data_IF_792909291862
#
_entry.id   IF_792909291862
#
_cell.length_a   1.000
_cell.length_b   1.000
_cell.length_c   1.000
_cell.angle_alpha   90.00
_cell.angle_beta   90.00
_cell.angle_gamma   90.00
#
_symmetry.space_group_name_H-M   'P 1'
#
loop_
_entity.id
_entity.type
_entity.pdbx_description
1 polymer ?
#
# COMPACT_ATOMS: atom_id res chain seq x y z
N UNK A 1 -36.29 14.20 31.47
CA UNK A 1 -35.48 15.10 30.54
C UNK A 1 -33.69 15.01 30.62
N UNK A 2 -33.82 13.34 31.10
CA UNK A 2 -32.04 13.17 31.07
C UNK A 2 -31.85 12.66 29.95
N UNK A 3 -31.90 12.44 29.02
CA UNK A 3 -31.44 11.81 27.83
C UNK A 3 -29.94 12.43 26.92
N UNK A 4 -30.26 13.74 27.01
CA UNK A 4 -29.28 14.40 26.44
C UNK A 4 -27.63 14.45 26.61
N UNK A 5 -27.45 14.29 27.79
CA UNK A 5 -26.09 14.08 28.49
C UNK A 5 -25.28 13.01 28.14
N UNK A 6 -25.63 11.93 28.29
CA UNK A 6 -24.88 10.62 28.21
C UNK A 6 -24.55 10.52 26.62
N UNK A 7 -25.37 11.17 25.56
CA UNK A 7 -25.49 10.98 24.06
C UNK A 7 -24.15 12.20 23.80
N UNK A 8 -23.72 13.17 24.20
CA UNK A 8 -22.76 14.04 24.06
C UNK A 8 -21.36 13.62 24.75
N UNK A 9 -21.35 12.77 25.50
CA UNK A 9 -20.46 12.08 26.26
C UNK A 9 -19.91 10.93 25.09
N UNK A 10 -20.69 10.32 25.03
CA UNK A 10 -20.41 8.80 23.90
C UNK A 10 -19.77 9.24 22.53
N UNK A 11 -20.85 10.56 21.96
CA UNK A 11 -19.74 10.80 20.83
C UNK A 11 -18.41 11.84 21.01
N UNK A 12 -18.28 12.44 22.23
CA UNK A 12 -16.96 12.97 22.76
C UNK A 12 -15.55 11.70 22.71
N UNK A 13 -16.33 10.48 23.58
CA UNK A 13 -15.38 9.16 23.39
C UNK A 13 -15.18 8.48 22.04
N UNK A 14 -16.49 8.77 21.64
CA UNK A 14 -16.05 7.81 19.96
C UNK A 14 -14.91 8.89 19.29
N UNK A 15 -15.14 10.42 19.48
CA UNK A 15 -14.44 11.38 18.68
C UNK A 15 -12.97 10.98 18.99
N UNK A 16 -12.32 11.28 20.61
CA UNK A 16 -11.02 10.69 21.23
C UNK A 16 -10.61 9.60 20.66
N UNK A 17 -11.15 8.41 20.58
CA UNK A 17 -11.01 7.27 20.15
C UNK A 17 -10.31 6.97 18.46
N UNK A 18 -11.64 7.56 17.82
CA UNK A 18 -11.47 7.65 16.28
C UNK A 18 -9.78 8.37 16.66
N UNK A 19 -9.82 9.47 16.87
CA UNK A 19 -8.41 10.71 16.67
C UNK A 19 -7.37 9.54 17.24
N UNK A 20 -7.48 9.04 18.41
CA UNK A 20 -5.98 8.12 18.69
C UNK A 20 -5.58 7.22 17.89
N UNK A 21 -6.90 6.31 16.88
CA UNK A 21 -6.60 5.56 16.04
C UNK A 21 -6.12 6.08 15.03
N UNK A 22 -6.27 6.97 14.15
CA UNK A 22 -5.72 8.23 13.29
C UNK A 22 -4.30 8.64 13.53
N UNK A 23 -3.88 9.14 14.75
CA UNK A 23 -2.85 9.25 14.94
C UNK A 23 -1.79 7.76 15.28
N UNK A 24 -2.46 6.73 15.52
CA UNK A 24 -1.42 5.39 15.56
C UNK A 24 -1.03 4.83 14.02
N UNK A 25 -1.83 5.24 13.01
CA UNK A 25 -1.92 5.24 11.70
C UNK A 25 -0.72 5.89 11.16
N UNK A 26 -0.76 7.43 11.48
CA UNK A 26 0.45 7.84 11.41
C UNK A 26 1.22 8.20 11.58
N UNK A 27 1.75 6.68 12.70
CA UNK A 27 2.72 6.82 13.28
C UNK A 27 3.60 5.03 12.53
N UNK A 28 2.77 4.81 11.43
CA UNK A 28 3.82 3.98 10.67
C UNK A 28 4.55 3.99 9.72
N UNK A 29 5.57 3.14 9.53
CA UNK A 29 6.84 3.39 8.41
C UNK A 29 6.59 2.60 7.48
N UNK A 30 6.69 3.24 6.20
CA UNK A 30 6.12 2.65 4.71
C UNK A 30 7.43 1.49 4.47
N UNK A 31 6.77 0.94 5.18
CA UNK A 31 8.10 -0.79 5.18
C UNK A 31 6.95 -1.74 4.33
N UNK A 32 8.03 -3.12 4.38
CA UNK A 32 7.19 -4.08 3.09
C UNK A 32 5.87 -4.77 3.87
N UNK A 33 5.35 -4.39 4.88
CA UNK A 33 4.21 -5.29 5.20
C UNK A 33 3.37 -4.23 4.39
N UNK A 34 3.28 -2.75 4.61
CA UNK A 34 2.62 -1.54 4.79
C UNK A 34 2.24 -1.33 2.67
N UNK A 35 3.94 -1.96 1.91
CA UNK A 35 4.28 -2.32 0.61
C UNK A 35 3.05 -3.28 0.19
N UNK A 36 3.08 -4.60 0.93
CA UNK A 36 2.07 -5.57 0.57
C UNK A 36 0.94 -5.27 0.74
N UNK A 37 0.71 -4.76 1.36
CA UNK A 37 -0.83 -4.11 1.69
C UNK A 37 -1.72 -3.32 0.71
N UNK A 38 -0.56 -2.31 0.15
CA UNK A 38 -0.72 -1.42 -1.01
C UNK A 38 -1.22 -2.21 -1.91
N UNK A 39 -0.36 -2.94 -2.42
CA UNK A 39 -0.23 -4.09 -4.23
C UNK A 39 -1.66 -4.69 -3.27
N UNK A 40 -2.12 -5.28 -2.64
CA UNK A 40 -3.16 -6.39 -1.91
C UNK A 40 -3.60 -4.94 -2.50
N UNK A 41 -4.54 -3.84 -1.99
CA UNK A 41 -5.73 -3.40 -2.40
C UNK A 41 -5.78 -2.58 -3.65
N UNK A 42 -4.67 -2.37 -4.28
CA UNK A 42 -4.50 -1.99 -6.18
C UNK A 42 -4.71 -3.16 -7.01
N UNK A 43 -4.47 -4.19 -6.59
CA UNK A 43 -4.83 -5.72 -7.38
C UNK A 43 -6.19 -5.64 -7.28
N UNK A 44 -6.95 -6.05 -6.23
CA UNK A 44 -8.22 -6.34 -6.05
C UNK A 44 -9.09 -4.84 -6.78
N UNK A 45 -8.76 -3.62 -6.49
CA UNK A 45 -9.43 -2.62 -7.73
C UNK A 45 -9.05 -2.93 -8.83
N UNK A 46 -8.10 -3.39 -9.88
CA UNK A 46 -7.71 -3.11 -10.67
C UNK A 46 -8.46 -4.65 -11.06
N UNK A 47 -8.33 -5.78 -10.33
CA UNK A 47 -9.14 -7.28 -10.74
C UNK A 47 -11.11 -7.01 -10.70
N UNK A 48 -11.51 -6.07 -9.31
CA UNK A 48 -13.00 -5.24 -9.70
C UNK A 48 -12.82 -4.93 -10.95
N UNK A 49 -12.38 -4.05 -11.38
CA UNK A 49 -12.44 -3.19 -12.88
C UNK A 49 -12.68 -4.22 -14.00
N UNK A 50 -11.82 -4.93 -14.19
CA UNK A 50 -11.50 -5.95 -14.87
C UNK A 50 -12.48 -6.96 -15.43
N UNK A 51 -13.20 -7.45 -14.02
CA UNK A 51 -13.95 -8.70 -13.83
C UNK A 51 -13.27 -9.95 -14.45
N UNK A 52 -11.84 -9.73 -13.62
CA UNK A 52 -11.14 -11.07 -14.16
C UNK A 52 -9.95 -10.90 -12.73
N UNK A 53 -10.02 -12.71 -12.03
CA UNK A 53 -9.28 -13.11 -11.15
C UNK A 53 -7.68 -13.19 -11.64
N UNK A 54 -7.49 -13.42 -12.62
CA UNK A 54 -6.39 -13.98 -13.75
C UNK A 54 -4.94 -13.18 -13.57
N UNK A 55 -4.88 -12.19 -13.13
CA UNK A 55 -3.87 -11.19 -13.44
C UNK A 55 -2.58 -12.29 -12.46
N UNK A 56 -1.64 -12.55 -13.42
CA UNK A 56 -0.50 -13.54 -13.26
C UNK A 56 0.63 -13.42 -12.08
N UNK A 57 0.51 -14.03 -11.50
CA UNK A 57 0.80 -13.82 -10.29
C UNK A 57 2.35 -12.94 -10.29
N UNK A 58 3.24 -13.20 -11.68
CA UNK A 58 4.27 -12.51 -11.88
C UNK A 58 4.38 -11.30 -12.04
N UNK A 59 2.97 -10.14 -12.25
CA UNK A 59 2.45 -8.98 -12.47
C UNK A 59 2.36 -8.57 -10.88
N UNK A 60 2.31 -8.93 -9.94
CA UNK A 60 2.09 -8.51 -8.84
C UNK A 60 3.50 -8.36 -8.06
N UNK A 61 4.69 -9.47 -8.34
CA UNK A 61 6.16 -9.45 -7.99
C UNK A 61 7.00 -8.01 -8.58
N UNK A 62 6.48 -7.94 -9.89
CA UNK A 62 7.08 -6.39 -11.08
C UNK A 62 6.54 -5.53 -10.47
N UNK A 63 5.13 -5.62 -10.16
CA UNK A 63 4.51 -4.15 -9.84
C UNK A 63 4.63 -3.77 -7.90
N UNK A 64 4.81 -4.94 -6.90
CA UNK A 64 5.26 -4.23 -6.21
C UNK A 64 6.88 -3.85 -5.58
N UNK A 65 8.03 -4.46 -6.83
CA UNK A 65 8.82 -3.72 -6.86
C UNK A 65 8.74 -2.32 -7.43
N UNK A 66 7.87 -2.22 -8.29
CA UNK A 66 7.25 -0.90 -8.74
C UNK A 66 7.21 0.20 -7.44
N UNK A 67 6.12 -0.60 -6.85
CA UNK A 67 5.74 0.99 -5.38
C UNK A 67 6.82 1.06 -4.43
N UNK A 68 7.43 -0.27 -4.48
CA UNK A 68 8.37 -0.15 -3.67
C UNK A 68 9.67 0.99 -3.93
N UNK A 69 9.89 1.22 -5.38
CA UNK A 69 10.96 2.23 -5.67
C UNK A 69 10.38 3.28 -6.10
N UNK A 70 9.08 3.59 -6.28
CA UNK A 70 8.46 4.79 -6.36
C UNK A 70 8.56 5.36 -5.12
N UNK A 71 7.89 4.40 -3.97
CA UNK A 71 7.75 5.11 -2.34
C UNK A 71 8.78 5.91 -2.08
N UNK A 72 10.65 4.69 -2.23
CA UNK A 72 11.55 5.50 -1.95
C UNK A 72 12.08 6.65 -2.36
N UNK A 73 11.80 6.86 -4.03
CA UNK A 73 12.71 7.71 -5.07
C UNK A 73 11.74 9.00 -4.62
N UNK A 74 10.51 8.71 -3.92
CA UNK A 74 9.23 9.84 -4.35
C UNK A 74 9.24 10.20 -2.44
N UNK A 75 10.15 9.39 -1.57
CA UNK A 75 9.93 10.02 -0.35
C UNK A 75 8.63 10.74 0.41
N UNK A 76 7.72 9.94 -0.10
CA UNK A 76 6.22 10.20 0.49
C UNK A 76 6.34 9.91 1.92
N UNK A 77 5.48 11.03 2.71
CA UNK A 77 4.87 10.81 4.22
C UNK A 77 3.89 9.34 4.12
N UNK A 78 3.64 9.13 5.11
CA UNK A 78 2.45 8.11 5.52
C UNK A 78 1.05 8.84 5.29
N UNK A 79 0.69 9.76 5.85
CA UNK A 79 -0.32 10.39 5.17
C UNK A 79 -0.47 10.71 3.98
N UNK A 80 0.05 10.77 2.80
CA UNK A 80 -0.08 10.59 1.40
C UNK A 80 0.04 8.82 1.05
N UNK A 81 0.44 8.34 1.56
CA UNK A 81 0.16 7.16 1.32
C UNK A 81 -1.27 6.65 2.11
N UNK A 82 -1.68 6.70 3.26
CA UNK A 82 -2.91 6.62 3.49
C UNK A 82 -4.40 7.21 2.84
N UNK A 83 -3.57 8.22 2.47
CA UNK A 83 -4.64 9.29 1.35
C UNK A 83 -5.11 8.44 0.19
N UNK A 84 -3.48 7.92 -0.46
CA UNK A 84 -3.67 7.28 -1.97
C UNK A 84 -5.03 5.99 -1.65
N UNK A 85 -4.73 5.24 -0.34
CA UNK A 85 -5.15 4.14 -0.58
C UNK A 85 -6.65 4.66 -0.46
N UNK A 86 -7.14 5.55 0.59
CA UNK A 86 -8.46 6.42 0.93
C UNK A 86 -9.16 6.61 -0.83
N UNK A 87 -8.47 6.95 -1.60
CA UNK A 87 -8.86 7.69 -3.15
C UNK A 87 -8.53 5.90 -3.76
N UNK A 88 -7.61 4.75 -3.69
CA UNK A 88 -7.68 3.76 -4.30
C UNK A 88 -9.09 3.39 -3.77
N UNK A 89 -9.70 2.94 -2.72
CA UNK A 89 -10.78 2.74 -2.45
C UNK A 89 -11.84 3.29 -2.96
N UNK A 90 -12.38 4.42 -2.98
CA UNK A 90 -13.33 5.24 -3.63
C UNK A 90 -13.35 5.06 -5.19
N UNK A 91 -12.24 4.82 -6.34
CA UNK A 91 -11.88 4.61 -7.24
C UNK A 91 -12.31 3.58 -7.76
N UNK A 92 -12.92 1.96 -6.59
CA UNK A 92 -13.17 1.21 -7.42
C UNK A 92 -14.68 1.04 -8.10
N UNK A 93 -15.46 2.21 -7.99
CA UNK A 93 -17.07 1.89 -8.51
C UNK A 93 -16.68 3.01 -9.52
N UNK A 94 -16.09 3.55 -9.77
CA UNK A 94 -15.74 4.37 -11.20
C UNK A 94 -14.63 4.30 -11.68
N UNK A 95 -14.16 3.70 -11.61
CA UNK A 95 -12.23 3.81 -12.93
C UNK A 95 -12.97 2.32 -13.70
N UNK A 96 -12.61 2.97 -14.79
CA UNK A 96 -12.41 2.36 -15.90
C UNK A 96 -11.16 2.22 -16.75
N UNK A 97 -10.91 0.89 -17.00
CA UNK A 97 -9.33 0.42 -17.59
C UNK A 97 -9.50 -0.38 -18.73
N UNK A 98 -8.99 1.11 -19.74
CA UNK A 98 -8.85 0.34 -21.26
C UNK A 98 -8.14 -0.38 -21.60
N UNK A 99 -6.45 -0.10 -20.93
CA UNK A 99 -5.73 -1.35 -21.07
C UNK A 99 -5.22 -2.03 -20.22
N UNK A 100 -5.00 -3.46 -19.97
CA UNK A 100 -4.18 -4.18 -18.52
C UNK A 100 -3.00 -3.23 -18.58
N UNK A 101 -2.41 -3.32 -19.88
CA UNK A 101 -0.89 -3.09 -19.70
C UNK A 101 -0.93 -1.63 -18.55
N UNK A 102 -0.21 -2.11 -17.42
CA UNK A 102 0.62 -1.02 -16.54
C UNK A 102 -1.19 -0.76 -15.85
N UNK A 103 -1.76 -1.35 -15.60
CA UNK A 103 -3.28 -1.03 -15.25
C UNK A 103 -2.74 -0.87 -13.52
N UNK A 104 -2.39 -2.04 -12.87
CA UNK A 104 -1.60 -1.70 -11.62
C UNK A 104 -0.80 -0.17 -11.34
N UNK A 105 0.16 -0.01 -12.13
CA UNK A 105 1.04 0.90 -11.84
C UNK A 105 0.57 2.16 -12.29
N UNK A 106 -0.62 2.34 -13.07
CA UNK A 106 -1.43 3.75 -13.40
C UNK A 106 -2.38 3.53 -12.15
N UNK A 107 -3.28 2.72 -11.61
CA UNK A 107 -3.75 3.10 -10.81
C UNK A 107 -2.96 3.63 -9.53
N UNK A 108 -2.31 2.79 -9.20
CA UNK A 108 -1.34 3.13 -7.85
C UNK A 108 -0.76 4.74 -7.82
N UNK A 109 -0.54 5.22 -9.01
CA UNK A 109 0.20 6.26 -9.11
C UNK A 109 -0.15 7.55 -9.52
N UNK A 110 -1.54 7.08 -9.95
CA UNK A 110 -2.63 8.04 -10.22
C UNK A 110 -3.04 8.54 -8.74
N UNK A 111 -3.47 7.84 -7.86
CA UNK A 111 -3.85 7.72 -6.27
C UNK A 111 -2.35 8.61 -5.74
N UNK A 112 -1.54 8.13 -5.60
CA UNK A 112 -0.07 8.51 -4.86
C UNK A 112 0.00 9.98 -5.79
N UNK A 113 0.41 9.94 -6.69
CA UNK A 113 0.45 11.52 -7.06
C UNK A 113 -0.70 12.60 -6.93
N UNK A 114 -1.90 12.50 -7.23
CA UNK A 114 -2.62 13.17 -6.00
C UNK A 114 -2.48 13.41 -4.49
N UNK A 115 -2.52 12.38 -4.14
CA UNK A 115 -2.45 12.15 -2.47
C UNK A 115 -1.50 12.93 -1.79
N UNK A 116 -0.36 12.76 -2.57
CA UNK A 116 1.13 13.62 -2.43
C UNK A 116 1.38 15.02 -2.38
N UNK A 117 0.05 15.24 -3.20
CA UNK A 117 -0.03 16.83 -4.24
C UNK A 117 -0.73 17.90 -3.09
N UNK A 118 -2.26 16.66 -2.67
CA UNK A 118 -3.24 17.30 -1.56
C UNK A 118 -2.62 17.46 0.03
N UNK A 119 -1.65 16.75 0.21
CA UNK A 119 -0.98 16.49 1.69
C UNK A 119 0.21 17.22 1.74
N UNK A 120 0.99 17.50 0.91
CA UNK A 120 2.46 18.06 1.11
C UNK A 120 2.14 19.70 0.50
N UNK A 121 2.62 20.70 1.41
CA UNK A 121 3.12 22.05 1.28
C UNK A 121 4.51 22.50 -0.24
N UNK A 122 5.26 21.76 -0.07
CA UNK A 122 5.73 20.93 -1.11
C UNK A 122 5.66 19.62 -2.12
N UNK A 123 5.35 19.72 -3.41
CA UNK A 123 4.66 18.87 -4.37
C UNK A 123 5.83 18.63 -5.47
N UNK A 124 6.67 17.17 -5.56
CA UNK A 124 6.94 17.03 -6.33
C UNK A 124 6.42 17.38 -7.66
N UNK A 125 6.97 18.15 -8.83
CA UNK A 125 6.51 18.22 -9.86
C UNK A 125 6.46 16.95 -11.31
N UNK A 126 5.76 17.02 -11.83
CA UNK A 126 5.43 15.72 -12.90
C UNK A 126 6.90 15.17 -13.43
N UNK A 127 7.48 15.77 -13.79
CA UNK A 127 8.96 15.88 -14.63
C UNK A 127 9.78 14.96 -13.45
N UNK A 128 9.61 15.42 -12.43
CA UNK A 128 10.66 14.62 -11.10
C UNK A 128 9.76 13.57 -10.80
N UNK A 129 8.30 12.90 -10.90
CA UNK A 129 7.52 11.95 -11.13
C UNK A 129 7.94 10.90 -12.08
N UNK A 130 7.69 11.60 -13.22
CA UNK A 130 8.20 10.77 -14.56
C UNK A 130 9.85 9.92 -14.16
N UNK A 131 10.85 10.81 -13.42
CA UNK A 131 11.86 10.51 -13.39
C UNK A 131 11.94 9.25 -12.12
N UNK A 132 11.20 9.38 -11.23
CA UNK A 132 11.31 8.29 -10.04
C UNK A 132 10.48 7.08 -10.34
N UNK A 133 9.37 6.97 -11.92
CA UNK A 133 9.34 5.99 -12.01
C UNK A 133 10.10 5.30 -13.49
N UNK A 134 10.73 5.66 -13.99
CA UNK A 134 11.56 5.08 -15.20
C UNK A 134 11.00 4.78 -16.27
N UNK A 135 10.00 4.38 -16.34
CA UNK A 135 8.99 3.90 -17.01
C UNK A 135 7.76 4.98 -17.86
N UNK A 136 7.77 5.74 -17.63
CA UNK A 136 6.35 7.07 -17.95
C UNK A 136 7.46 8.22 -18.22
N UNK A 137 6.36 9.08 -19.19
CA UNK A 137 6.90 10.16 -19.50
C UNK A 137 6.42 10.88 -18.67
N UNK A 138 7.09 12.59 -18.66
CA UNK A 138 6.11 13.71 -18.16
C UNK A 138 4.62 13.59 -18.64
N UNK A 139 4.31 13.39 -19.96
CA UNK A 139 3.43 13.14 -20.49
C UNK A 139 1.99 12.42 -20.48
N UNK A 140 2.77 10.93 -20.13
CA UNK A 140 2.22 10.07 -18.90
C UNK A 140 1.93 10.34 -17.90
N UNK A 141 2.94 10.84 -17.02
CA UNK A 141 2.29 11.26 -16.07
C UNK A 141 1.24 11.91 -15.57
N UNK A 142 0.96 13.33 -16.00
CA UNK A 142 -0.06 14.62 -16.78
C UNK A 142 -1.29 13.60 -16.96
N UNK A 143 -1.01 12.59 -17.44
CA UNK A 143 -2.46 12.08 -18.05
C UNK A 143 -2.87 11.47 -17.31
N UNK A 144 -2.08 10.34 -16.32
CA UNK A 144 -2.55 9.87 -15.55
C UNK A 144 -3.11 9.78 -14.39
N UNK A 145 -2.61 11.43 -13.68
CA UNK A 145 -2.86 12.15 -12.97
C UNK A 145 -4.32 13.05 -13.19
N UNK A 146 -4.61 13.36 -14.19
CA UNK A 146 -6.02 14.03 -15.19
C UNK A 146 -6.87 12.93 -15.01
N UNK A 147 -6.58 11.75 -15.75
CA UNK A 147 -7.74 10.57 -15.87
C UNK A 147 -8.15 10.21 -14.26
N UNK A 148 -6.86 10.27 -13.20
CA UNK A 148 -7.08 9.94 -11.72
C UNK A 148 -8.19 10.58 -11.30
N UNK A 149 -7.90 11.95 -11.13
CA UNK A 149 -8.53 12.93 -10.87
C UNK A 149 -9.95 13.17 -11.58
N UNK A 150 -10.41 13.07 -12.45
CA UNK A 150 -11.62 12.48 -13.25
C UNK A 150 -12.10 11.35 -12.32
N UNK A 151 -11.35 9.92 -12.35
CA UNK A 151 -12.14 9.15 -11.66
C UNK A 151 -12.72 9.24 -10.33
N UNK A 152 -12.04 10.32 -9.18
CA UNK A 152 -12.41 10.80 -8.39
C UNK A 152 -13.38 11.85 -8.47
N UNK A 153 -14.03 12.21 -9.35
CA UNK A 153 -14.91 13.55 -9.61
C UNK A 153 -14.29 14.70 -8.88
N UNK A 154 -13.08 14.48 -9.01
CA UNK A 154 -12.84 16.04 -8.00
C UNK A 154 -12.56 16.16 -6.79
N UNK A 155 -13.42 15.29 -5.89
CA UNK A 155 -13.64 14.87 -4.71
C UNK A 155 -12.45 14.63 -3.74
N UNK A 156 -11.14 15.67 -3.17
CA UNK A 156 -9.89 15.41 -2.98
C UNK A 156 -10.14 15.12 -1.27
N UNK A 157 -11.03 15.66 -0.94
CA UNK A 157 -11.97 15.72 0.45
C UNK A 157 -11.40 14.50 1.72
N UNK A 158 -10.76 14.06 2.15
CA UNK A 158 -10.53 13.10 3.29
C UNK A 158 -10.78 12.96 4.64
N UNK A 159 -11.29 12.08 4.77
CA UNK A 159 -11.96 11.87 6.29
C UNK A 159 -11.54 10.61 7.46
N UNK A 160 -11.78 11.08 8.61
CA UNK A 160 -11.11 10.20 9.27
C UNK A 160 -11.64 8.65 8.78
N UNK A 161 -12.67 8.35 8.55
CA UNK A 161 -13.37 7.48 8.22
C UNK A 161 -13.00 6.58 7.39
N UNK A 162 -12.45 7.30 5.76
CA UNK A 162 -11.45 7.12 4.56
C UNK A 162 -10.79 6.17 5.23
N UNK A 163 -9.79 6.91 6.53
CA UNK A 163 -8.48 6.61 6.86
C UNK A 163 -8.32 5.41 7.77
N UNK A 164 -9.73 5.23 8.39
CA UNK A 164 -9.56 4.23 9.49
C UNK A 164 -10.67 2.76 8.57
N UNK A 165 -11.09 3.15 7.36
CA UNK A 165 -11.21 1.75 6.70
C UNK A 165 -10.07 1.19 6.34
N UNK A 166 -9.04 1.80 6.36
CA UNK A 166 -7.59 0.71 6.19
C UNK A 166 -6.80 0.29 7.29
N UNK A 167 -7.36 0.56 8.65
CA UNK A 167 -6.61 0.61 10.09
C UNK A 167 -6.31 -0.98 10.60
N UNK A 168 -7.80 -1.42 10.30
CA UNK A 168 -7.74 -3.41 10.54
C UNK A 168 -6.52 -3.88 9.45
N UNK A 169 -6.82 -3.24 8.15
CA UNK A 169 -5.79 -4.04 7.38
C UNK A 169 -3.86 -3.93 7.80
N UNK A 170 -4.12 -2.75 7.65
CA UNK A 170 -2.40 -1.99 8.60
C UNK A 170 -1.94 -2.60 9.00
N UNK A 171 -3.00 -2.35 10.32
CA UNK A 171 -2.43 -3.36 11.67
C UNK A 171 -2.13 -4.63 11.40
N UNK A 172 -2.81 -5.70 10.77
CA UNK A 172 -3.38 -7.44 10.57
C UNK A 172 -1.47 -7.02 9.81
N UNK A 173 -1.27 -6.65 8.69
CA UNK A 173 -0.43 -6.79 7.86
C UNK A 173 0.94 -6.68 8.65
N UNK A 174 1.07 -5.58 9.63
CA UNK A 174 2.42 -5.23 10.14
C UNK A 174 2.44 -6.52 11.38
N UNK A 175 1.55 -6.29 12.31
CA UNK A 175 1.77 -7.50 13.24
C UNK A 175 2.25 -8.96 12.31
N UNK A 176 1.60 -9.35 11.26
CA UNK A 176 2.17 -10.85 10.47
C UNK A 176 3.74 -10.59 10.14
N UNK A 177 4.05 -9.49 10.22
CA UNK A 177 5.41 -9.59 9.33
C UNK A 177 5.99 -9.59 11.02
N UNK A 178 5.91 -9.35 11.90
CA UNK A 178 6.64 -9.46 13.28
C UNK A 178 6.75 -10.96 13.87
N UNK A 179 5.52 -11.68 13.76
CA UNK A 179 5.58 -13.22 14.22
C UNK A 179 6.27 -13.58 12.69
N UNK A 180 6.72 -13.69 11.62
CA UNK A 180 7.29 -14.48 10.35
C UNK A 180 8.98 -14.10 10.76
N UNK A 181 9.15 -13.11 11.38
CA UNK A 181 10.64 -12.70 11.67
C UNK A 181 10.92 -13.30 12.92
N UNK A 182 10.16 -13.40 13.99
CA UNK A 182 10.17 -14.21 14.98
C UNK A 182 10.37 -16.10 14.48
N UNK A 183 9.63 -15.99 14.12
CA UNK A 183 9.74 -17.61 13.46
C UNK A 183 11.04 -18.08 12.72
N UNK A 184 11.25 -16.98 12.00
CA UNK A 184 12.35 -17.18 10.96
C UNK A 184 14.13 -17.23 11.78
N UNK A 185 13.92 -16.44 13.01
CA UNK A 185 15.14 -16.45 13.83
C UNK A 185 15.69 -17.79 15.23
N UNK A 186 13.99 -18.60 15.45
CA UNK A 186 13.99 -20.13 15.82
C UNK A 186 14.80 -20.90 15.19
N UNK A 187 14.40 -20.53 13.88
CA UNK A 187 14.89 -21.88 12.94
C UNK A 187 16.09 -21.64 12.34
N UNK A 188 17.01 -20.65 12.83
CA UNK A 188 18.48 -20.50 12.31
C UNK A 188 19.41 -21.02 13.39
N UNK A 189 19.23 -21.63 14.69
CA UNK A 189 19.45 -21.87 16.26
C UNK A 189 19.33 -23.61 15.66
N UNK A 190 18.82 -23.71 14.89
CA UNK A 190 18.67 -25.58 14.97
C UNK A 190 19.36 -26.22 13.31
N UNK A 191 21.00 -25.57 13.10
CA UNK A 191 21.37 -26.42 12.82
C UNK A 191 21.88 -27.61 13.39
N UNK A 192 21.27 -28.78 13.61
CA UNK A 192 22.10 -29.73 14.03
C UNK A 192 23.38 -30.06 13.07
N UNK A 193 24.27 -30.66 13.94
CA UNK A 193 25.64 -30.52 12.78
C UNK A 193 25.40 -31.95 12.55
N UNK A 194 25.46 -31.98 10.90
CA UNK A 194 26.44 -33.27 10.73
C UNK A 194 26.65 -34.04 11.01
N UNK A 195 26.84 -35.47 11.37
CA UNK A 195 28.10 -36.28 11.89
C UNK A 195 28.93 -36.70 10.71
N UNK A 196 30.27 -36.72 10.68
CA UNK A 196 31.17 -37.09 10.01
C UNK A 196 30.52 -38.93 9.33
N UNK A 197 30.62 -38.83 7.75
CA UNK A 197 30.94 -40.28 7.42
C UNK A 197 32.26 -40.30 7.14
N UNK A 198 32.78 -41.41 7.94
CA UNK A 198 34.40 -42.44 7.36
C UNK A 198 34.19 -42.28 5.84
N UNK A 199 35.93 -42.76 5.57
CA UNK A 199 36.05 -43.09 4.24
C UNK A 199 36.16 -44.79 4.04
N UNK A 200 35.76 -45.33 3.14
CA UNK A 200 35.98 -46.39 2.45
C UNK A 200 36.62 -46.69 2.18
N UNK A 201 37.26 -48.18 1.88
CA UNK A 201 38.95 -48.58 1.53
C UNK A 201 38.57 -48.94 -0.18
N UNK A 202 39.51 -48.92 -1.57
CA UNK A 202 39.64 -49.16 -2.56
C UNK A 202 39.86 -50.89 -3.05
N UNK A 203 39.02 -51.50 -3.25
CA UNK A 203 39.27 -52.64 -3.73
C UNK A 203 40.69 -52.95 -4.74
N UNK A 204 41.27 -54.03 -4.69
CA UNK A 204 42.61 -54.19 -5.40
C UNK A 204 42.75 -54.49 -6.93
N UNK A 205 43.54 -54.78 -7.42
CA UNK A 205 43.51 -54.73 -8.99
C UNK A 205 42.78 -55.86 -9.84
#
# INVERSE_FOLDING_TARGET
MSTSANDSENVLFSSVHRSSLVMQLLQLTIDRPVIDYIVHCVSETVDQALGRSDLPSSSNAAFTSFVSTVLVRSAETIAAVLTSLSYISRARSNIYIPSIEWALERVFLGALIVASKYTSDSTMKNVHWAACTGIFSTRDICRIEREFLAVLDWELAVSEGDLLAHHAGLISATSNSNSRAARNHTRSHLKVPSSKTAPQPKPPQ
#
